data_IF_943261353328
#
_entry.id   IF_943261353328
#
_cell.length_a   1.000
_cell.length_b   1.000
_cell.length_c   1.000
_cell.angle_alpha   90.00
_cell.angle_beta   90.00
_cell.angle_gamma   90.00
#
_symmetry.space_group_name_H-M   'P 1'
#
loop_
_entity.id
_entity.type
_entity.pdbx_description
1 polymer ?
#
# COMPACT_ATOMS: atom_id res chain seq x y z
N UNK A 1 5.22 8.25 -13.51
CA UNK A 1 6.16 7.51 -12.69
C UNK A 1 6.30 6.31 -11.83
N UNK A 2 6.88 5.04 -11.99
CA UNK A 2 6.61 4.72 -10.39
C UNK A 2 7.03 5.05 -9.39
N UNK A 3 8.34 6.08 -9.17
CA UNK A 3 8.62 6.93 -8.23
C UNK A 3 7.17 7.90 -7.55
N UNK A 4 6.73 8.61 -8.70
CA UNK A 4 5.83 9.17 -8.56
C UNK A 4 4.25 8.66 -8.26
N UNK A 5 4.43 7.60 -8.27
CA UNK A 5 3.36 6.91 -7.34
C UNK A 5 3.51 6.16 -6.41
N UNK A 6 4.40 5.91 -6.23
CA UNK A 6 4.87 5.24 -4.86
C UNK A 6 4.94 7.10 -3.75
N UNK A 7 5.41 7.98 -4.01
CA UNK A 7 4.97 9.07 -3.40
C UNK A 7 3.81 9.56 -2.90
N UNK A 8 2.90 9.50 -4.14
CA UNK A 8 1.41 9.87 -3.80
C UNK A 8 0.90 8.92 -2.93
N UNK A 9 1.14 7.65 -2.78
CA UNK A 9 0.62 6.79 -2.08
C UNK A 9 1.16 6.75 -0.51
N UNK A 10 2.28 7.35 -0.56
CA UNK A 10 2.84 7.66 0.95
C UNK A 10 2.37 8.89 1.29
N UNK A 11 2.24 9.61 0.24
CA UNK A 11 1.44 10.91 1.25
C UNK A 11 0.60 10.93 1.26
N UNK A 12 -0.90 9.92 0.85
CA UNK A 12 -1.93 9.79 0.80
C UNK A 12 -2.18 9.21 2.37
N UNK A 13 -1.39 8.12 2.63
CA UNK A 13 -1.06 7.27 3.79
C UNK A 13 -0.93 8.41 5.07
N UNK A 14 -0.29 8.98 4.78
CA UNK A 14 0.37 10.11 5.83
C UNK A 14 -0.97 10.84 6.57
N UNK A 15 -1.82 11.62 4.99
CA UNK A 15 -2.26 12.48 5.16
C UNK A 15 -4.12 11.62 5.68
N UNK A 16 -4.43 10.81 5.20
CA UNK A 16 -5.66 9.68 5.67
C UNK A 16 -5.23 9.32 7.05
N UNK A 17 -3.93 9.30 7.34
CA UNK A 17 -3.84 8.83 9.12
C UNK A 17 -4.07 10.31 10.03
N UNK A 18 -3.80 11.39 9.49
CA UNK A 18 -3.97 12.37 10.03
C UNK A 18 -5.33 12.86 10.38
N UNK A 19 -6.13 12.20 9.24
CA UNK A 19 -7.41 12.86 9.03
C UNK A 19 -8.67 11.46 10.01
N UNK A 20 -8.25 10.77 10.07
CA UNK A 20 -8.59 9.60 10.92
C UNK A 20 -7.86 9.56 12.40
N UNK A 21 -7.21 10.29 12.85
CA UNK A 21 -6.96 10.78 13.86
C UNK A 21 -5.84 9.97 14.89
N UNK A 22 -4.81 9.20 13.40
CA UNK A 22 -3.80 8.18 13.92
C UNK A 22 -2.76 8.62 14.56
N UNK A 23 -2.29 7.70 15.37
CA UNK A 23 -1.31 8.40 16.60
C UNK A 23 0.03 8.46 15.29
N UNK A 24 1.04 8.75 15.79
CA UNK A 24 2.45 9.21 15.30
C UNK A 24 3.15 8.59 14.44
N UNK A 25 3.36 7.36 15.08
CA UNK A 25 3.97 6.16 14.80
C UNK A 25 3.06 5.54 13.32
N UNK A 26 1.66 5.38 13.82
CA UNK A 26 0.94 4.93 12.81
C UNK A 26 0.79 5.92 11.59
N UNK A 27 0.86 6.94 11.36
CA UNK A 27 1.30 7.93 10.47
C UNK A 27 2.33 7.70 9.63
N UNK A 28 3.69 7.65 10.55
CA UNK A 28 4.56 7.47 9.91
C UNK A 28 5.11 6.41 9.13
N UNK A 29 4.22 4.97 10.04
CA UNK A 29 4.69 3.15 9.01
C UNK A 29 3.64 3.72 7.56
N UNK A 30 2.33 4.15 7.97
CA UNK A 30 1.63 4.27 6.41
C UNK A 30 2.35 4.90 5.17
N UNK A 31 3.17 6.08 5.69
CA UNK A 31 4.12 7.13 5.22
C UNK A 31 4.66 6.18 4.36
N UNK A 32 5.93 5.11 5.18
CA UNK A 32 6.95 4.53 4.88
C UNK A 32 6.53 3.21 3.77
N UNK A 33 5.12 2.79 4.39
CA UNK A 33 4.68 1.11 3.72
C UNK A 33 4.26 1.74 2.57
N UNK A 34 3.58 2.72 2.01
CA UNK A 34 2.96 3.56 0.82
C UNK A 34 4.41 3.54 -0.06
N UNK A 35 5.26 4.44 0.64
CA UNK A 35 6.58 4.54 -0.16
C UNK A 35 7.45 3.59 -0.97
N UNK A 36 7.36 2.02 -0.10
CA UNK A 36 7.91 0.83 -0.13
C UNK A 36 7.10 -0.10 -0.72
N UNK A 37 6.11 -0.02 -0.94
CA UNK A 37 4.93 -1.29 -1.45
C UNK A 37 5.31 -1.79 -2.63
N UNK A 38 5.40 -1.30 -3.85
CA UNK A 38 5.45 -1.85 -5.22
C UNK A 38 7.43 -2.05 -5.24
N UNK A 39 7.90 -1.67 -4.01
CA UNK A 39 9.36 -2.08 -4.07
C UNK A 39 10.02 -3.72 -4.34
N UNK A 40 9.49 -4.65 -4.30
CA UNK A 40 9.52 -5.79 -5.14
C UNK A 40 9.67 -5.60 -6.41
N UNK A 41 8.43 -4.90 -7.19
CA UNK A 41 8.38 -4.86 -8.59
C UNK A 41 9.14 -4.41 -9.62
N UNK A 42 10.24 -3.45 -8.74
CA UNK A 42 10.90 -2.91 -9.63
C UNK A 42 12.32 -3.89 -9.48
N UNK A 43 12.25 -5.07 -8.83
CA UNK A 43 13.09 -5.95 -8.86
C UNK A 43 12.79 -7.36 -10.28
N UNK A 44 11.65 -6.74 -10.64
CA UNK A 44 11.32 -8.20 -11.46
C UNK A 44 11.16 -7.67 -12.89
N UNK A 45 10.94 -6.22 -13.41
CA UNK A 45 10.32 -5.87 -14.32
C UNK A 45 8.93 -5.56 -14.45
N UNK A 46 7.90 -4.75 -13.91
CA UNK A 46 6.55 -4.31 -14.32
C UNK A 46 5.92 -5.94 -14.99
N UNK A 47 5.78 -6.94 -14.05
CA UNK A 47 4.76 -7.68 -14.93
C UNK A 47 3.20 -7.15 -14.82
N UNK A 48 2.69 -6.81 -15.95
CA UNK A 48 1.23 -6.16 -15.96
C UNK A 48 0.15 -7.15 -14.70
N UNK A 49 -0.25 -6.33 -14.31
CA UNK A 49 -1.52 -6.98 -13.48
C UNK A 49 -2.37 -7.72 -14.24
N UNK A 50 -2.75 -7.84 -15.45
CA UNK A 50 -3.46 -8.67 -16.26
C UNK A 50 -2.98 -10.30 -16.42
N UNK A 51 -1.55 -10.25 -16.67
CA UNK A 51 -0.99 -11.66 -16.56
C UNK A 51 -0.79 -12.20 -15.13
N UNK A 52 -0.48 -10.96 -14.19
CA UNK A 52 -0.45 -11.53 -12.55
C UNK A 52 -1.88 -12.22 -12.57
N UNK A 53 -2.98 -12.24 -12.85
CA UNK A 53 -4.46 -12.36 -12.98
C UNK A 53 -4.89 -13.98 -13.76
N UNK A 54 -3.70 -13.76 -14.64
CA UNK A 54 -4.55 -14.56 -15.64
C UNK A 54 -4.46 -16.18 -15.33
N UNK A 55 -3.48 -16.96 -14.51
CA UNK A 55 -3.38 -17.82 -14.32
C UNK A 55 -3.01 -17.81 -12.63
N UNK A 56 -3.80 -18.46 -12.17
CA UNK A 56 -3.17 -18.52 -10.84
C UNK A 56 -2.22 -18.63 -9.68
N UNK A 57 -1.43 -19.94 -10.59
CA UNK A 57 -0.04 -20.89 -10.42
C UNK A 57 0.96 -19.59 -10.53
N UNK A 58 1.01 -18.72 -11.64
CA UNK A 58 1.74 -17.74 -11.91
C UNK A 58 2.35 -16.30 -11.33
N UNK A 59 0.65 -16.14 -10.34
CA UNK A 59 0.62 -15.18 -9.26
C UNK A 59 1.89 -15.65 -8.23
N UNK A 60 1.62 -16.71 -7.65
CA UNK A 60 2.37 -17.66 -6.44
C UNK A 60 3.78 -17.62 -6.94
N UNK A 61 4.33 -18.13 -8.07
CA UNK A 61 5.61 -17.51 -8.48
C UNK A 61 6.39 -16.95 -8.55
N UNK A 62 5.38 -15.81 -9.23
CA UNK A 62 5.92 -14.09 -9.19
C UNK A 62 6.52 -13.60 -7.52
N UNK A 63 5.26 -14.01 -7.09
CA UNK A 63 5.82 -13.09 -5.69
C UNK A 63 6.50 -13.52 -4.78
N UNK A 64 7.18 -15.37 -4.96
CA UNK A 64 7.80 -15.77 -4.49
C UNK A 64 9.47 -16.01 -5.43
N UNK A 65 9.36 -15.23 -6.18
CA UNK A 65 10.80 -14.72 -7.15
C UNK A 65 10.72 -13.07 -6.55
N UNK A 66 10.08 -12.53 -6.36
CA UNK A 66 10.17 -11.55 -5.99
C UNK A 66 10.86 -11.19 -4.33
N UNK A 67 9.85 -11.73 -3.30
CA UNK A 67 10.60 -12.60 -1.75
C UNK A 67 11.74 -12.48 -2.15
N UNK A 68 11.88 -13.04 -3.00
CA UNK A 68 13.69 -14.56 -2.75
C UNK A 68 14.66 -13.02 -3.56
N UNK A 69 14.35 -12.32 -4.85
CA UNK A 69 15.07 -11.01 -5.05
C UNK A 69 15.11 -10.38 -3.78
N UNK A 70 14.35 -9.53 -3.83
CA UNK A 70 14.08 -8.78 -2.32
C UNK A 70 15.11 -8.79 -1.11
N UNK A 71 15.08 -10.37 -0.85
CA UNK A 71 15.94 -10.93 0.30
C UNK A 71 17.41 -10.42 -0.32
N UNK A 72 17.66 -10.98 -1.01
CA UNK A 72 19.30 -11.47 -1.57
C UNK A 72 19.65 -9.74 -2.19
N UNK A 73 19.30 -9.20 -2.97
CA UNK A 73 19.71 -7.70 -3.42
C UNK A 73 19.37 -6.96 -2.36
N UNK A 74 18.76 -6.73 -1.33
CA UNK A 74 18.01 -5.65 -0.54
C UNK A 74 18.39 -6.04 0.83
N UNK A 75 17.67 -7.29 1.96
CA UNK A 75 18.01 -6.95 3.19
C UNK A 75 18.96 -8.03 3.29
N UNK A 76 19.56 -8.65 2.51
CA UNK A 76 21.01 -9.67 3.09
C UNK A 76 22.46 -8.71 2.66
N UNK A 77 22.24 -7.87 1.85
CA UNK A 77 23.44 -6.57 1.65
C UNK A 77 22.95 -5.73 2.68
N UNK A 78 21.89 -5.20 3.73
CA UNK A 78 21.73 -4.49 4.78
C UNK A 78 22.23 -4.99 5.92
N UNK A 79 21.75 -6.56 5.85
CA UNK A 79 22.30 -6.82 7.45
C UNK A 79 23.78 -6.83 7.32
N UNK A 80 24.40 -7.59 6.15
CA UNK A 80 25.78 -7.75 5.96
C UNK A 80 26.57 -6.05 6.12
N UNK A 81 25.87 -4.97 5.59
CA UNK A 81 26.30 -3.83 5.66
C UNK A 81 26.17 -3.35 7.46
N UNK A 82 25.88 -4.10 8.17
CA UNK A 82 25.38 -3.79 9.54
C UNK A 82 24.32 -2.49 9.70
N UNK A 83 23.16 -2.92 8.90
CA UNK A 83 21.74 -2.46 9.19
C UNK A 83 21.07 -2.92 9.46
N UNK A 84 20.74 -3.94 10.10
CA UNK A 84 19.45 -5.03 10.97
C UNK A 84 18.30 -4.47 10.73
N UNK A 85 18.20 -3.17 11.72
CA UNK A 85 16.95 -2.49 11.81
C UNK A 85 16.51 -1.74 10.91
N UNK A 86 17.36 -1.30 10.02
CA UNK A 86 16.65 -0.89 8.47
C UNK A 86 15.97 -2.53 7.47
N UNK A 87 16.86 -3.42 7.70
CA UNK A 87 16.20 -4.97 6.85
C UNK A 87 14.90 -4.94 7.27
N UNK A 88 14.81 -4.62 8.42
CA UNK A 88 13.53 -5.11 9.54
C UNK A 88 12.26 -4.54 9.53
N UNK A 89 12.55 -2.84 9.37
CA UNK A 89 11.57 -2.20 8.71
C UNK A 89 11.12 -2.61 7.35
N UNK A 90 11.94 -2.42 6.82
CA UNK A 90 11.25 -2.73 5.60
C UNK A 90 10.24 -3.93 4.71
N UNK A 91 11.09 -5.17 5.27
CA UNK A 91 10.34 -6.01 5.60
C UNK A 91 8.61 -6.56 6.43
N UNK A 92 8.58 -5.46 7.46
CA UNK A 92 7.69 -5.05 8.12
C UNK A 92 6.88 -3.70 6.96
N UNK A 93 7.26 -2.93 6.53
CA UNK A 93 6.25 -1.91 5.54
C UNK A 93 5.99 -3.11 4.66
N UNK A 94 6.86 -3.59 3.53
CA UNK A 94 6.04 -5.03 2.31
C UNK A 94 5.15 -6.12 3.10
N UNK A 95 5.29 -6.13 4.46
CA UNK A 95 3.76 -7.09 4.91
C UNK A 95 4.55 -8.53 5.09
N UNK A 96 5.65 -8.82 4.36
CA UNK A 96 5.65 -10.30 4.02
C UNK A 96 5.61 -11.74 5.45
N UNK A 97 6.12 -11.02 6.31
CA UNK A 97 5.24 -11.95 7.58
C UNK A 97 3.80 -12.01 7.69
N UNK A 98 3.12 -11.34 7.50
CA UNK A 98 1.66 -11.55 6.89
C UNK A 98 0.83 -11.52 5.64
N UNK A 99 2.23 -11.83 4.51
CA UNK A 99 1.59 -12.28 3.49
C UNK A 99 1.22 -10.95 2.73
N UNK A 100 1.10 -9.67 2.78
CA UNK A 100 1.11 -8.82 1.78
C UNK A 100 1.09 -7.39 2.72
N UNK A 101 1.37 -6.33 1.88
CA UNK A 101 1.99 -4.81 1.99
C UNK A 101 0.43 -4.65 2.82
N UNK A 102 -1.11 -5.17 1.74
CA UNK A 102 -1.84 -4.41 2.42
C UNK A 102 -3.00 -5.34 3.21
N UNK A 103 -1.98 -6.15 4.42
CA UNK A 103 -2.77 -6.30 5.54
C UNK A 103 -2.04 -5.15 6.56
N UNK A 104 -3.44 -4.90 7.80
CA UNK A 104 -3.31 -4.24 8.54
C UNK A 104 -2.56 -4.98 10.03
N UNK A 105 -1.85 -4.26 10.48
CA UNK A 105 -0.72 -5.34 11.69
C UNK A 105 -1.07 -4.02 12.61
N UNK A 106 -0.70 -4.80 13.41
CA UNK A 106 -0.11 -4.31 15.21
C UNK A 106 1.06 -4.91 15.74
N UNK A 107 1.92 -4.48 16.20
CA UNK A 107 3.05 -5.49 17.36
C UNK A 107 2.48 -5.66 19.09
N UNK A 108 2.47 -6.64 19.10
CA UNK A 108 2.18 -6.88 20.48
C UNK A 108 2.81 -7.82 20.75
N UNK A 109 3.69 -7.68 22.40
CA UNK A 109 4.55 -8.43 22.72
C UNK A 109 5.70 -8.69 21.88
N UNK A 110 6.04 -8.32 21.00
CA UNK A 110 7.07 -7.95 20.54
C UNK A 110 7.13 -8.44 19.41
N UNK A 111 5.48 -9.44 18.71
CA UNK A 111 5.23 -9.74 17.79
C UNK A 111 4.28 -9.10 16.78
N UNK A 112 4.61 -9.30 15.67
CA UNK A 112 3.26 -8.47 13.97
C UNK A 112 2.90 -9.62 14.29
N UNK A 113 0.95 -9.29 14.50
CA UNK A 113 -0.03 -9.73 13.97
C UNK A 113 -1.19 -9.02 13.48
N UNK A 114 -2.04 -9.38 12.52
CA UNK A 114 -3.40 -9.24 11.56
C UNK A 114 -3.56 -8.42 13.02
N UNK A 115 -4.49 -7.56 12.11
CA UNK A 115 -5.77 -7.04 13.15
C UNK A 115 -6.42 -6.12 11.61
N UNK A 116 -7.54 -5.55 12.26
CA UNK A 116 -8.56 -4.51 11.45
C UNK A 116 -8.52 -3.45 11.51
N UNK A 117 -8.74 -2.68 10.87
CA UNK A 117 -8.69 -1.00 10.68
C UNK A 117 -9.90 -0.44 11.79
N UNK A 118 -10.84 -1.47 12.42
CA UNK A 118 -11.79 -0.79 13.46
C UNK A 118 -10.86 -1.08 14.44
N UNK A 119 -10.14 -2.18 14.76
CA UNK A 119 -9.27 -2.38 16.42
C UNK A 119 -8.12 -1.44 16.19
N UNK A 120 -7.74 -0.87 15.07
CA UNK A 120 -6.29 0.51 15.28
C UNK A 120 -7.52 1.77 15.89
N UNK A 121 -8.81 1.84 15.22
CA UNK A 121 -9.20 3.17 16.01
C UNK A 121 -9.78 3.25 17.34
N UNK A 122 -10.19 1.98 17.87
CA UNK A 122 -10.88 1.42 19.12
C UNK A 122 -9.70 1.30 20.12
N UNK A 123 -8.85 0.49 19.95
CA UNK A 123 -7.74 -0.08 21.08
C UNK A 123 -6.02 -0.46 20.69
N UNK A 124 -5.77 -0.17 19.23
CA UNK A 124 -4.60 -0.15 19.44
C UNK A 124 -3.94 1.15 18.64
N UNK A 125 -4.65 2.10 19.45
CA UNK A 125 -4.45 3.98 19.27
C UNK A 125 -2.81 4.46 19.23
N UNK A 126 -2.17 3.74 20.27
CA UNK A 126 -1.07 4.35 20.58
C UNK A 126 0.46 3.84 20.11
N UNK A 127 1.26 4.50 20.12
CA UNK A 127 2.45 4.52 19.30
C UNK A 127 3.35 2.84 19.23
N UNK A 128 3.50 2.48 20.65
CA UNK A 128 3.65 1.15 21.19
C UNK A 128 2.79 0.06 20.58
N UNK A 129 1.62 0.05 19.58
CA UNK A 129 1.29 -0.62 18.61
C UNK A 129 2.29 -1.00 17.42
N UNK A 130 2.73 0.29 16.91
CA UNK A 130 4.07 0.12 16.09
C UNK A 130 2.80 -0.38 14.73
N UNK A 131 1.80 0.08 15.01
CA UNK A 131 0.38 0.00 13.68
C UNK A 131 0.65 0.34 12.61
N UNK A 132 0.32 -0.78 11.52
CA UNK A 132 0.10 -0.32 9.89
C UNK A 132 -1.06 -0.49 9.55
N UNK A 133 -1.73 -0.05 8.40
CA UNK A 133 -3.08 0.33 8.12
C UNK A 133 -3.05 -0.25 6.81
N UNK A 134 -2.76 -1.61 6.33
CA UNK A 134 -3.38 -2.12 5.16
C UNK A 134 -4.32 -1.48 4.53
N UNK A 135 -5.56 -1.41 5.11
CA UNK A 135 -6.77 -1.08 4.07
C UNK A 135 -6.90 0.32 3.57
N UNK A 136 -6.20 1.16 4.78
CA UNK A 136 -6.01 2.51 4.54
C UNK A 136 -4.71 2.49 2.67
N UNK A 137 -4.01 1.75 2.96
CA UNK A 137 -2.80 1.61 2.05
C UNK A 137 -3.01 0.82 0.97
N UNK A 138 -4.02 0.16 0.35
CA UNK A 138 -4.92 -0.27 -0.63
C UNK A 138 -5.81 0.73 -0.83
N UNK A 139 -6.28 1.64 -0.50
CA UNK A 139 -7.49 2.86 -0.40
C UNK A 139 -6.48 3.67 -1.27
N UNK A 140 -5.25 3.86 -0.90
CA UNK A 140 -4.18 5.10 -1.74
C UNK A 140 -3.75 4.86 -2.67
N UNK A 141 -3.48 3.71 -3.02
CA UNK A 141 -2.91 3.10 -4.22
C UNK A 141 -3.83 3.17 -5.15
N UNK A 142 -5.28 2.52 -4.98
CA UNK A 142 -6.15 2.73 -5.54
C UNK A 142 -6.35 4.09 -6.44
N UNK A 143 -6.61 5.19 -5.02
CA UNK A 143 -6.82 6.58 -5.73
C UNK A 143 -5.87 7.34 -6.25
N UNK A 144 -4.42 6.61 -6.05
CA UNK A 144 -3.45 7.01 -6.85
C UNK A 144 -3.80 6.68 -7.90
N UNK A 145 -4.08 5.61 -8.60
CA UNK A 145 -3.63 4.71 -9.98
C UNK A 145 -5.24 5.23 -10.49
N UNK A 146 -6.01 5.79 -10.17
CA UNK A 146 -7.52 6.30 -10.58
C UNK A 146 -7.03 8.12 -10.70
N UNK A 147 -6.06 9.14 -10.38
CA UNK A 147 -5.46 10.26 -10.60
C UNK A 147 -4.32 10.03 -11.74
N UNK A 148 -4.03 9.30 -11.70
CA UNK A 148 -2.93 8.94 -12.68
C UNK A 148 -3.62 8.45 -14.30
N UNK A 149 -4.78 7.84 -13.88
CA UNK A 149 -5.24 7.45 -15.46
C UNK A 149 -6.27 8.68 -15.77
N UNK A 150 -7.16 9.49 -14.70
CA UNK A 150 -7.51 10.18 -14.73
C UNK A 150 -6.78 11.51 -15.56
N UNK A 151 -5.43 11.90 -14.74
CA UNK A 151 -4.15 13.00 -15.66
C UNK A 151 -4.07 12.59 -16.99
N UNK A 152 -4.03 11.43 -17.19
CA UNK A 152 -3.66 10.57 -18.82
C UNK A 152 -5.10 11.42 -19.77
N UNK A 153 -6.00 10.99 -19.24
CA UNK A 153 -6.80 11.25 -19.84
C UNK A 153 -7.60 12.46 -20.32
N UNK A 154 -7.30 13.53 -19.00
CA UNK A 154 -7.51 15.00 -19.38
C UNK A 154 -6.42 15.58 -20.15
N UNK A 155 -5.21 15.11 -20.16
CA UNK A 155 -4.11 15.13 -21.11
C UNK A 155 -4.25 14.96 -22.16
N UNK A 156 -5.77 14.08 -22.57
CA UNK A 156 -5.52 13.88 -24.11
C UNK A 156 -4.92 12.17 -24.40
N UNK A 157 -4.60 11.67 -23.38
CA UNK A 157 -4.29 10.15 -23.60
C UNK A 157 -5.81 9.59 -23.96
N UNK A 158 -6.23 9.02 -25.16
CA UNK A 158 -7.54 8.72 -25.36
C UNK A 158 -7.10 6.88 -24.83
N UNK A 159 -7.78 5.98 -23.57
CA UNK A 159 -7.30 4.81 -23.46
C UNK A 159 -8.74 4.20 -23.05
N UNK A 160 -9.28 2.89 -23.72
CA UNK A 160 -10.42 2.55 -23.10
C UNK A 160 -10.51 1.73 -21.72
N UNK A 161 -8.54 1.32 -21.50
CA UNK A 161 -8.10 0.80 -20.62
C UNK A 161 -8.33 1.66 -19.08
N UNK A 162 -7.87 2.97 -19.27
CA UNK A 162 -8.07 4.35 -18.29
C UNK A 162 -9.61 4.14 -17.81
N UNK A 163 -10.19 4.62 -18.96
CA UNK A 163 -11.62 4.77 -18.46
C UNK A 163 -12.23 3.45 -18.00
N UNK A 164 -12.01 2.14 -18.18
CA UNK A 164 -12.63 0.91 -17.29
C UNK A 164 -11.69 1.22 -15.90
N UNK A 165 -10.47 1.34 -15.99
CA UNK A 165 -9.68 1.42 -14.37
C UNK A 165 -10.74 2.39 -13.40
N UNK A 166 -10.53 3.55 -14.07
CA UNK A 166 -11.81 4.64 -13.26
C UNK A 166 -12.70 4.21 -12.54
N UNK A 167 -13.48 3.37 -13.74
CA UNK A 167 -15.05 2.79 -13.39
C UNK A 167 -14.62 2.21 -12.50
N UNK A 168 -14.33 1.04 -12.54
CA UNK A 168 -14.08 0.09 -11.74
C UNK A 168 -13.31 0.15 -10.18
N UNK A 169 -12.38 1.48 -10.37
CA UNK A 169 -12.14 2.08 -8.59
C UNK A 169 -13.18 2.51 -8.13
N UNK A 170 -14.35 3.22 -8.71
CA UNK A 170 -15.35 4.25 -8.62
C UNK A 170 -16.22 3.03 -8.01
N UNK A 171 -16.34 2.30 -9.10
CA UNK A 171 -17.43 1.25 -8.59
C UNK A 171 -17.02 0.11 -7.07
N UNK A 172 -15.85 0.24 -7.14
CA UNK A 172 -15.04 -1.16 -5.61
C UNK A 172 -15.57 0.20 -4.69
N UNK A 173 -14.68 1.89 -4.85
CA UNK A 173 -14.90 2.46 -3.93
C UNK A 173 -15.88 3.27 -3.12
N UNK A 174 -16.93 3.10 -4.09
CA UNK A 174 -17.79 4.34 -4.06
C UNK A 174 -18.92 4.13 -2.13
N UNK A 175 -18.73 3.56 -1.46
CA UNK A 175 -19.33 3.22 -0.09
C UNK A 175 -18.13 3.19 0.73
N UNK A 176 -16.90 3.07 0.50
CA UNK A 176 -16.02 3.02 1.21
C UNK A 176 -15.40 3.95 2.49
N UNK A 177 -15.83 4.15 3.31
CA UNK A 177 -15.14 4.66 4.36
C UNK A 177 -14.22 4.11 5.45
N UNK A 178 -13.05 4.80 5.55
CA UNK A 178 -12.05 5.19 6.85
C UNK A 178 -12.38 5.96 7.82
N UNK A 179 -12.85 5.12 8.71
CA UNK A 179 -13.02 5.70 9.80
C UNK A 179 -14.34 6.71 9.41
N UNK A 180 -14.62 7.58 10.55
CA UNK A 180 -16.28 8.76 10.58
C UNK A 180 -16.00 10.04 9.27
N UNK A 181 -14.52 10.09 8.92
CA UNK A 181 -14.21 12.00 8.28
C UNK A 181 -13.89 11.26 7.17
N UNK A 182 -13.61 9.92 6.98
CA UNK A 182 -12.98 10.04 5.12
C UNK A 182 -13.53 9.16 4.50
N UNK A 183 -14.67 9.52 3.61
CA UNK A 183 -15.10 9.15 2.40
C UNK A 183 -14.27 8.78 1.49
N UNK A 184 -13.76 7.74 0.92
CA UNK A 184 -13.19 7.74 -0.52
C UNK A 184 -13.84 7.50 -1.55
N UNK A 185 -15.42 7.28 -1.57
CA UNK A 185 -16.23 7.13 -2.93
C UNK A 185 -16.28 8.97 -2.70
N UNK A 186 -16.59 10.03 -2.01
CA UNK A 186 -16.80 11.09 -1.94
C UNK A 186 -15.57 11.72 -3.05
N UNK A 187 -13.92 11.55 -2.43
CA UNK A 187 -13.12 12.03 -2.81
C UNK A 187 -12.68 12.03 -4.23
N UNK A 188 -13.48 10.31 -5.05
CA UNK A 188 -13.86 9.81 -6.06
C UNK A 188 -14.42 10.82 -6.62
N UNK A 189 -15.49 11.10 -6.64
CA UNK A 189 -16.48 12.05 -6.96
C UNK A 189 -16.37 13.34 -6.88
N UNK A 190 -15.51 13.98 -6.66
CA UNK A 190 -14.99 15.28 -6.90
C UNK A 190 -14.15 15.54 -8.43
N UNK A 191 -13.95 14.28 -8.83
CA UNK A 191 -13.15 14.27 -10.00
C UNK A 191 -14.08 13.83 -11.81
N UNK A 192 -15.34 14.00 -11.15
CA UNK A 192 -16.89 14.26 -12.65
C UNK A 192 -16.27 15.21 -12.99
#
# INVERSE_FOLDING_TARGET
SVLGHLFIVAAYGYFFSLAVGACPARAQNNFFAGLFHDLPELLTRDIISPVKKSVAPIGDLIKEYEDREMTRRVLDPLIAGGHPAVAARLDFFLGRAVGSEFVTTVTEDGAVRKAEFRELQERCTEDRFDAKDGEMLKSCDSLAAFLEAYTAVRNGIASDQFQQAMWRIRKTYQNVSLGEDLHVGALLADFD
#
